data_IF_453631333692
#
_entry.id   IF_453631333692
#
_cell.length_a   1.000
_cell.length_b   1.000
_cell.length_c   1.000
_cell.angle_alpha   90.00
_cell.angle_beta   90.00
_cell.angle_gamma   90.00
#
_symmetry.space_group_name_H-M   'P 1'
#
loop_
_entity.id
_entity.type
_entity.pdbx_description
1 polymer ?
#
# COMPACT_ATOMS: atom_id res chain seq x y z
N UNK A 1 -1.65 -4.18 -7.57
CA UNK A 1 -1.10 -3.15 -8.19
C UNK A 1 0.71 -3.49 -8.13
N UNK A 2 1.19 -2.67 -8.18
CA UNK A 2 2.76 -2.57 -7.77
C UNK A 2 3.10 -3.89 -7.67
N UNK A 3 3.13 -4.77 -6.57
CA UNK A 3 3.55 -5.83 -6.28
C UNK A 3 2.88 -7.10 -7.33
N UNK A 4 2.02 -7.38 -8.21
CA UNK A 4 1.47 -8.09 -9.19
C UNK A 4 1.79 -8.06 -10.58
N UNK A 5 2.28 -6.16 -10.42
CA UNK A 5 2.93 -5.94 -12.26
C UNK A 5 4.48 -6.11 -12.24
N UNK A 6 4.82 -6.17 -11.11
CA UNK A 6 6.41 -6.93 -10.56
C UNK A 6 6.49 -8.16 -10.39
N UNK A 7 5.58 -9.10 -10.46
CA UNK A 7 5.08 -10.28 -10.41
C UNK A 7 5.66 -10.91 -8.67
N UNK A 8 6.03 -10.26 -7.88
CA UNK A 8 6.40 -10.49 -6.73
C UNK A 8 5.72 -11.17 -5.79
N UNK A 9 4.63 -11.75 -5.99
CA UNK A 9 4.05 -12.99 -5.35
C UNK A 9 4.59 -14.53 -6.27
N UNK A 10 5.26 -14.65 -7.38
CA UNK A 10 5.48 -15.85 -8.44
C UNK A 10 7.12 -16.00 -7.82
N UNK A 11 7.76 -14.65 -7.83
CA UNK A 11 9.08 -14.67 -7.32
C UNK A 11 9.47 -15.24 -5.76
N UNK A 12 8.62 -14.87 -5.09
CA UNK A 12 8.42 -15.05 -3.31
C UNK A 12 8.00 -16.73 -3.29
N UNK A 13 7.33 -17.00 -3.87
CA UNK A 13 5.99 -18.41 -4.02
C UNK A 13 7.30 -19.72 -4.06
N UNK A 14 8.32 -19.50 -5.14
CA UNK A 14 9.54 -19.85 -5.51
C UNK A 14 10.45 -20.81 -3.89
N UNK A 15 10.42 -20.13 -2.71
CA UNK A 15 11.26 -20.44 -2.12
C UNK A 15 10.75 -20.45 -0.34
N UNK A 16 9.49 -19.85 -0.63
CA UNK A 16 8.74 -19.19 0.71
C UNK A 16 7.33 -19.63 0.23
N UNK A 17 6.62 -19.79 1.60
CA UNK A 17 5.29 -19.90 1.92
C UNK A 17 4.46 -18.23 1.99
N UNK A 18 3.78 -18.23 1.14
CA UNK A 18 3.55 -16.60 0.58
C UNK A 18 1.49 -16.70 0.88
N UNK A 19 1.35 -15.64 1.31
CA UNK A 19 -0.14 -15.37 1.65
C UNK A 19 -0.46 -14.06 0.80
N UNK A 20 -1.03 -14.31 -0.04
CA UNK A 20 -1.43 -13.08 -0.85
C UNK A 20 -3.24 -12.83 -1.04
N UNK A 21 -4.00 -11.80 -0.43
CA UNK A 21 -5.49 -11.94 -0.89
C UNK A 21 -5.57 -11.58 -2.06
N UNK A 22 -4.92 -10.70 -2.94
CA UNK A 22 -5.01 -10.85 -4.45
C UNK A 22 -5.10 -11.81 -5.33
N UNK A 23 -4.38 -13.01 -4.95
CA UNK A 23 -4.17 -14.23 -5.39
C UNK A 23 -4.81 -15.18 -4.86
N UNK A 24 -5.01 -15.56 -3.96
CA UNK A 24 -5.55 -16.58 -2.71
C UNK A 24 -7.05 -15.90 -2.28
N UNK A 25 -8.03 -16.56 -2.41
CA UNK A 25 -9.67 -16.40 -2.16
C UNK A 25 -9.89 -16.86 -0.95
N UNK A 26 -8.78 -17.61 -0.23
CA UNK A 26 -9.10 -18.90 0.96
C UNK A 26 -9.55 -17.35 2.42
N UNK A 27 -10.66 -18.13 2.92
CA UNK A 27 -10.93 -17.38 3.74
C UNK A 27 -9.64 -16.97 5.13
N UNK A 28 -9.02 -17.97 5.28
CA UNK A 28 -8.00 -17.95 6.38
C UNK A 28 -6.82 -16.80 6.13
N UNK A 29 -7.02 -16.49 4.54
CA UNK A 29 -5.27 -15.72 3.81
C UNK A 29 -4.86 -14.41 4.63
N UNK A 30 -5.96 -13.62 5.03
CA UNK A 30 -5.69 -12.46 5.78
C UNK A 30 -5.05 -12.77 7.27
N UNK A 31 -5.92 -13.89 7.99
CA UNK A 31 -4.76 -13.97 9.29
C UNK A 31 -3.71 -14.61 9.33
N UNK A 32 -3.41 -15.22 8.35
CA UNK A 32 -2.40 -15.80 8.07
C UNK A 32 -1.20 -15.00 7.30
N UNK A 33 -1.34 -14.05 6.77
CA UNK A 33 -0.42 -13.28 6.59
C UNK A 33 -0.21 -12.09 7.69
N UNK A 34 -1.72 -11.96 8.70
CA UNK A 34 -1.13 -10.74 9.63
C UNK A 34 -0.41 -11.83 10.89
N UNK A 35 0.16 -13.14 10.87
CA UNK A 35 1.05 -13.83 11.11
C UNK A 35 2.65 -14.47 11.13
N UNK A 36 2.76 -13.39 9.61
CA UNK A 36 3.80 -13.74 9.24
C UNK A 36 5.28 -13.09 9.63
N UNK A 37 6.36 -13.38 8.97
CA UNK A 37 7.00 -12.71 10.17
C UNK A 37 7.71 -11.35 8.90
N UNK A 38 7.39 -11.50 8.11
CA UNK A 38 7.51 -10.88 6.85
C UNK A 38 6.53 -9.82 6.03
N UNK A 39 6.37 -8.86 5.64
CA UNK A 39 5.46 -8.28 5.26
C UNK A 39 5.82 -7.46 4.01
N UNK A 40 4.94 -7.77 2.85
CA UNK A 40 5.51 -7.43 1.68
C UNK A 40 4.44 -6.35 1.04
N UNK A 41 4.51 -5.17 0.84
CA UNK A 41 3.60 -4.10 0.15
C UNK A 41 4.17 -2.74 -0.08
N UNK A 42 3.47 -2.15 -1.09
CA UNK A 42 3.70 -0.86 -1.67
C UNK A 42 3.03 -0.08 -1.08
N UNK A 43 4.04 1.43 -0.81
CA UNK A 43 3.30 2.68 -0.73
C UNK A 43 2.36 3.53 -1.36
N UNK A 44 1.61 4.41 -1.04
CA UNK A 44 0.66 5.24 -1.94
C UNK A 44 1.87 6.35 -2.44
N UNK A 45 3.01 6.68 -1.50
CA UNK A 45 3.76 7.47 -1.43
C UNK A 45 4.92 7.65 -1.01
N UNK A 46 5.85 8.16 -1.79
CA UNK A 46 7.47 7.53 -0.62
C UNK A 46 8.11 8.97 -0.81
N UNK A 47 7.90 9.88 0.52
CA UNK A 47 8.98 11.21 0.70
C UNK A 47 10.30 10.97 0.68
N UNK A 48 10.97 11.90 -0.30
CA UNK A 48 12.27 12.02 -0.49
C UNK A 48 12.84 12.48 0.98
N UNK A 49 12.25 13.16 1.80
CA UNK A 49 12.91 13.03 3.57
C UNK A 49 12.98 11.78 3.88
N UNK A 50 12.15 10.51 3.77
CA UNK A 50 11.86 9.34 3.88
C UNK A 50 10.85 8.76 4.44
N UNK A 51 9.81 9.97 4.67
CA UNK A 51 7.97 9.36 5.23
C UNK A 51 7.73 8.47 3.77
N UNK A 52 6.78 7.09 4.62
CA UNK A 52 5.90 6.18 3.60
C UNK A 52 4.55 6.87 4.13
N UNK A 53 3.74 7.18 2.98
CA UNK A 53 2.62 6.83 3.24
C UNK A 53 1.37 6.38 2.59
N UNK A 54 0.77 6.18 3.45
CA UNK A 54 -0.08 4.92 3.12
C UNK A 54 -1.92 5.39 3.02
N UNK A 55 -2.70 5.76 2.05
CA UNK A 55 -4.34 5.27 2.22
C UNK A 55 -4.75 4.14 2.22
N UNK A 56 -5.69 3.55 3.50
CA UNK A 56 -6.32 2.25 3.46
C UNK A 56 -8.01 2.49 3.41
N UNK A 57 -8.70 2.00 2.89
CA UNK A 57 -9.89 1.68 3.06
C UNK A 57 -10.29 0.28 4.41
N UNK A 58 -9.96 -0.95 4.43
CA UNK A 58 -10.17 -1.83 5.19
C UNK A 58 -9.20 -1.62 6.79
N UNK A 59 -7.83 -1.10 6.56
CA UNK A 59 -6.84 -0.60 7.45
C UNK A 59 -5.76 -2.36 7.09
N UNK A 60 -6.17 -3.24 6.51
CA UNK A 60 -5.30 -4.18 6.56
C UNK A 60 -3.95 -4.55 5.84
N UNK A 61 -3.87 -3.80 5.16
CA UNK A 61 -2.12 -3.50 4.41
C UNK A 61 -1.40 -2.58 5.45
N UNK A 62 -2.11 -1.39 6.65
CA UNK A 62 -1.28 -0.83 7.14
C UNK A 62 -1.24 -1.37 8.09
N UNK A 63 -2.53 -2.27 9.05
CA UNK A 63 -2.67 -2.94 10.38
C UNK A 63 -1.13 -3.79 10.04
N UNK A 64 -1.34 -4.79 8.99
CA UNK A 64 0.27 -5.57 8.87
C UNK A 64 1.19 -5.19 8.84
N UNK A 65 1.23 -3.95 7.92
CA UNK A 65 2.59 -3.50 7.89
C UNK A 65 3.08 -3.01 9.32
N UNK A 66 2.22 -2.08 10.60
CA UNK A 66 2.53 -1.81 11.46
C UNK A 66 2.71 -2.92 12.74
N UNK A 67 1.58 -3.46 12.88
CA UNK A 67 1.64 -4.23 14.07
C UNK A 67 1.11 -5.95 13.30
N UNK A 68 2.04 -7.17 13.14
CA UNK A 68 1.98 -8.40 12.72
C UNK A 68 2.40 -8.83 14.44
N UNK A 69 1.42 -10.35 14.83
CA UNK A 69 1.75 -11.01 15.74
C UNK A 69 3.22 -11.35 16.04
N UNK A 70 3.79 -11.31 15.26
CA UNK A 70 5.30 -12.03 14.44
C UNK A 70 6.15 -11.24 13.73
N UNK A 71 5.61 -10.45 13.51
CA UNK A 71 6.39 -9.29 12.45
C UNK A 71 7.88 -9.06 12.87
N UNK A 72 8.70 -9.51 12.10
CA UNK A 72 10.16 -8.95 12.02
C UNK A 72 10.45 -8.16 10.76
N UNK A 73 9.86 -7.79 9.73
CA UNK A 73 10.05 -7.40 8.60
C UNK A 73 9.17 -6.83 8.03
N UNK A 74 9.55 -5.63 7.51
CA UNK A 74 8.67 -5.04 6.16
C UNK A 74 9.64 -4.85 5.01
N UNK A 75 8.77 -5.22 4.30
CA UNK A 75 9.68 -4.23 2.61
C UNK A 75 8.39 -3.50 1.78
N UNK A 76 8.87 -2.59 1.64
CA UNK A 76 7.93 -1.23 0.60
C UNK A 76 8.45 -1.70 -0.57
N UNK A 77 7.90 -1.87 -1.69
CA UNK A 77 8.55 -2.04 -2.97
C UNK A 77 7.51 -0.93 -3.84
N UNK A 78 8.27 0.20 -4.12
CA UNK A 78 7.76 1.13 -4.56
C UNK A 78 8.26 1.83 -6.02
N UNK A 79 7.73 1.93 -7.35
CA UNK A 79 8.06 2.41 -8.84
C UNK A 79 8.58 3.73 -8.40
N UNK A 80 9.76 4.51 -9.19
CA UNK A 80 9.97 5.98 -8.95
C UNK A 80 8.95 6.73 -9.18
N UNK A 81 7.76 6.56 -10.12
CA UNK A 81 6.20 7.67 -9.86
C UNK A 81 5.86 7.41 -8.40
N UNK A 82 6.17 6.86 -7.53
CA UNK A 82 5.87 7.10 -5.89
C UNK A 82 6.28 8.33 -5.46
N UNK A 83 7.71 8.63 -6.10
CA UNK A 83 8.33 9.35 -5.23
C UNK A 83 7.82 10.91 -5.23
N UNK A 84 8.15 11.66 -4.07
CA UNK A 84 7.55 12.84 -3.70
C UNK A 84 8.68 13.52 -2.72
N UNK A 85 8.46 14.71 -2.85
CA UNK A 85 9.50 16.07 -2.82
C UNK A 85 9.72 15.87 -0.93
N UNK A 86 8.41 15.69 -0.78
CA UNK A 86 8.40 15.90 1.23
C UNK A 86 6.90 15.29 1.50
N UNK A 87 6.55 15.39 2.43
CA UNK A 87 5.28 14.41 3.40
C UNK A 87 4.02 15.12 2.74
N UNK A 88 4.02 16.52 2.94
CA UNK A 88 3.30 17.30 2.33
C UNK A 88 2.77 16.67 0.81
N UNK A 89 3.65 16.82 -0.12
CA UNK A 89 3.29 16.22 -1.81
C UNK A 89 3.33 15.05 -1.63
N UNK A 90 3.95 14.33 -0.50
CA UNK A 90 3.55 12.62 -0.59
C UNK A 90 1.86 12.29 -0.06
N UNK A 91 1.50 13.24 1.01
CA UNK A 91 0.08 13.18 0.86
C UNK A 91 -1.31 13.63 -0.16
N UNK A 92 -0.38 14.56 -0.77
CA UNK A 92 -1.26 15.36 -1.76
C UNK A 92 -1.53 14.17 -2.98
N UNK A 93 0.00 13.63 -3.33
CA UNK A 93 -0.07 12.24 -3.87
C UNK A 93 -1.03 10.87 -4.40
N UNK A 94 -1.01 10.92 -2.55
CA UNK A 94 -1.79 9.75 -2.31
C UNK A 94 -3.12 9.89 -2.05
N UNK A 95 -3.75 10.95 -1.75
CA UNK A 95 -4.83 11.43 -2.15
C UNK A 95 -5.41 12.14 -3.31
N UNK A 96 -4.92 12.52 -4.34
CA UNK A 96 -5.17 12.87 -5.54
C UNK A 96 -4.66 12.23 -6.70
N UNK A 97 -3.89 11.70 -6.51
CA UNK A 97 -3.39 10.61 -7.47
C UNK A 97 -3.81 9.09 -7.14
N UNK A 98 -3.12 8.57 -6.13
CA UNK A 98 -3.58 6.85 -6.06
C UNK A 98 -4.44 6.49 -5.26
N UNK A 99 -5.35 6.97 -4.79
CA UNK A 99 -6.62 6.94 -4.02
C UNK A 99 -8.07 7.45 -5.16
N UNK A 100 -7.76 8.30 -6.25
CA UNK A 100 -8.85 8.55 -7.23
C UNK A 100 -8.48 7.25 -7.97
N UNK A 101 -7.57 6.48 -8.75
CA UNK A 101 -7.01 5.69 -9.84
C UNK A 101 -7.39 4.14 -8.61
N UNK A 102 -7.54 4.13 -7.78
CA UNK A 102 -7.80 2.79 -6.79
C UNK A 102 -9.06 3.11 -6.60
N UNK A 103 -9.67 4.08 -6.79
CA UNK A 103 -11.31 4.07 -6.14
C UNK A 103 -12.16 3.55 -7.73
N UNK A 104 -11.69 4.61 -8.88
CA UNK A 104 -11.91 4.27 -10.57
C UNK A 104 -11.62 2.17 -10.61
N UNK A 105 -10.47 1.82 -10.27
CA UNK A 105 -10.03 0.17 -10.37
C UNK A 105 -10.71 -0.61 -9.38
N UNK A 106 -11.16 -0.15 -8.48
CA UNK A 106 -12.72 -1.17 -7.63
C UNK A 106 -13.80 -0.99 -7.63
N UNK A 107 -14.11 -0.20 -9.00
CA UNK A 107 -15.90 0.03 -9.47
C UNK A 107 -16.26 0.90 -8.18
N UNK A 108 -15.72 1.57 -7.30
CA UNK A 108 -16.44 2.63 -6.26
C UNK A 108 -17.24 4.40 -7.12
N UNK A 109 -18.31 4.04 -6.93
CA UNK A 109 -19.71 4.93 -6.96
C UNK A 109 -18.96 6.54 -6.30
N UNK A 110 -17.61 6.62 -5.64
CA UNK A 110 -17.59 8.17 -5.08
C UNK A 110 -16.71 8.95 -6.18
N UNK A 111 -17.16 10.72 -6.09
CA UNK A 111 -16.87 11.66 -7.25
C UNK A 111 -15.50 11.37 -7.36
N UNK A 112 -14.57 11.40 -7.08
CA UNK A 112 -13.28 10.62 -7.57
C UNK A 112 -12.57 9.59 -8.35
N UNK A 113 -13.54 8.75 -7.99
CA UNK A 113 -13.69 7.49 -8.97
C UNK A 113 -14.41 7.93 -10.49
N UNK A 114 -15.49 7.98 -10.29
CA UNK A 114 -16.27 8.43 -11.59
C UNK A 114 -15.53 9.89 -12.63
N UNK A 115 -14.84 10.75 -11.69
CA UNK A 115 -13.96 12.14 -12.43
C UNK A 115 -12.56 11.75 -13.22
N UNK A 116 -12.33 10.51 -12.31
CA UNK A 116 -10.69 10.00 -12.24
C UNK A 116 -10.01 11.19 -12.13
N UNK A 117 -10.15 12.54 -11.49
CA UNK A 117 -9.03 13.55 -11.76
C UNK A 117 -8.27 13.69 -10.51
N UNK A 118 -8.97 14.06 -9.46
CA UNK A 118 -8.10 14.50 -8.01
C UNK A 118 -9.15 14.19 -6.48
N UNK A 119 -8.94 14.07 -5.53
CA UNK A 119 -9.90 14.38 -4.19
C UNK A 119 -10.73 15.22 -4.07
N UNK A 120 -12.32 14.97 -4.15
CA UNK A 120 -12.77 15.61 -3.84
C UNK A 120 -13.54 16.06 -1.68
N UNK A 121 -12.45 15.10 -1.44
CA UNK A 121 -13.09 15.23 0.48
C UNK A 121 -14.52 14.62 0.37
N UNK A 122 -14.98 13.83 0.00
CA UNK A 122 -16.17 13.26 -0.29
C UNK A 122 -16.47 12.51 1.54
N UNK A 123 -18.18 12.45 1.74
CA UNK A 123 -18.39 11.78 2.79
C UNK A 123 -18.61 10.45 1.99
N UNK A 124 -18.69 9.83 1.30
CA UNK A 124 -19.38 9.27 0.26
C UNK A 124 -19.43 7.69 1.29
N UNK A 125 -20.49 6.65 1.37
CA UNK A 125 -20.41 5.42 2.11
C UNK A 125 -19.02 4.33 1.50
N UNK A 126 -18.74 4.44 -0.01
CA UNK A 126 -17.99 3.85 -0.69
C UNK A 126 -16.61 3.92 -1.05
N UNK A 127 -15.90 5.29 -0.11
CA UNK A 127 -14.84 6.00 -0.14
C UNK A 127 -13.84 4.75 0.23
N UNK A 128 -13.08 4.56 0.12
CA UNK A 128 -11.55 3.59 0.17
C UNK A 128 -10.65 4.44 1.31
N UNK A 129 -10.83 5.74 0.96
CA UNK A 129 -9.73 6.64 1.74
C UNK A 129 -10.19 6.78 3.45
N UNK A 130 -10.43 6.01 3.57
CA UNK A 130 -10.57 5.68 5.41
C UNK A 130 -9.54 5.99 6.47
N UNK A 131 -8.69 5.34 6.62
CA UNK A 131 -7.42 5.88 7.49
C UNK A 131 -5.91 6.59 6.30
N UNK A 132 -5.24 7.19 6.56
CA UNK A 132 -4.78 7.41 6.28
C UNK A 132 -3.03 7.15 7.27
N UNK A 133 -2.21 7.18 6.89
CA UNK A 133 -0.99 6.43 7.66
C UNK A 133 -0.06 6.94 7.13
N UNK A 134 1.13 7.28 7.93
CA UNK A 134 2.26 7.67 7.97
C UNK A 134 3.31 7.32 8.87
N UNK A 135 4.60 6.91 7.85
CA UNK A 135 5.49 6.04 8.65
C UNK A 135 6.69 7.19 8.57
N UNK A 136 7.00 7.97 9.81
CA UNK A 136 8.11 8.95 10.22
C UNK A 136 9.66 7.97 10.08
N UNK A 137 9.71 6.91 10.30
CA UNK A 137 10.56 6.44 11.09
C UNK A 137 10.18 4.70 10.94
N UNK A 138 11.21 3.76 10.79
CA UNK A 138 11.43 2.58 11.34
C UNK A 138 10.57 1.77 12.35
N UNK A 139 9.71 0.82 12.22
CA UNK A 139 9.41 1.08 14.01
C UNK A 139 10.03 0.28 14.64
N UNK A 140 10.39 -0.06 16.00
CA UNK A 140 10.78 -0.43 17.12
C UNK A 140 10.78 -1.99 16.66
N UNK A 141 12.14 -2.72 16.58
CA UNK A 141 11.45 -4.39 16.37
C UNK A 141 11.88 -5.03 15.15
N UNK A 142 11.43 -3.72 14.23
CA UNK A 142 10.99 -4.33 12.91
C UNK A 142 11.86 -4.00 12.00
N UNK A 143 12.95 -4.98 11.03
CA UNK A 143 13.56 -4.22 10.11
C UNK A 143 12.70 -3.73 8.83
N UNK A 144 12.92 -2.34 8.23
CA UNK A 144 11.99 -1.95 7.17
C UNK A 144 12.92 -1.39 6.26
N UNK A 145 12.50 -2.08 4.86
CA UNK A 145 12.86 -2.63 3.38
C UNK A 145 12.49 -1.47 2.89
N UNK A 146 12.96 -0.44 2.05
CA UNK A 146 12.10 0.28 0.91
C UNK A 146 13.42 0.24 -0.44
N UNK A 147 12.87 -0.61 -1.12
CA UNK A 147 12.78 -1.13 -2.61
C UNK A 147 12.10 0.07 -3.75
N UNK A 148 13.69 1.18 -4.21
CA UNK A 148 12.84 1.99 -5.18
C UNK A 148 13.24 1.09 -6.67
N UNK A 149 12.15 0.82 -7.72
CA UNK A 149 12.04 0.29 -8.54
C UNK A 149 11.89 1.46 -9.67
N UNK A 150 12.75 1.27 -10.86
CA UNK A 150 12.42 2.48 -11.89
C UNK A 150 11.70 2.32 -12.66
N UNK A 151 10.74 2.99 -13.14
CA UNK A 151 9.71 3.26 -13.75
C UNK A 151 8.20 2.99 -12.92
N UNK A 152 7.06 2.78 -13.85
CA UNK A 152 6.14 3.47 -13.50
C UNK A 152 4.91 2.29 -12.94
N UNK A 153 5.05 1.78 -11.51
CA UNK A 153 4.19 0.55 -11.11
C UNK A 153 3.21 0.90 -10.25
N UNK A 154 2.06 0.67 -10.12
CA UNK A 154 0.61 0.80 -9.64
C UNK A 154 0.52 2.48 -9.43
N UNK A 155 -0.32 2.85 -8.88
CA UNK A 155 -0.72 4.04 -8.52
C UNK A 155 -0.15 4.65 -7.91
#
# INVERSE_FOLDING_TARGET
MTIQELDIYNLLSQNNKVYSHSVCSDAGVMQNASLSESYVLSANALAETGEIINIDGRGNRVAGSIFGANLKRVFYICGTNKLAENIEKGIWRAKNIAAPKNAQRLGRKTPCAVRADKCYNCKSPERICRATVIITNPLINVETFVLIVEGNYGF
#
